data_IF_812557310139
#
_entry.id   IF_812557310139
#
_cell.length_a   1.000
_cell.length_b   1.000
_cell.length_c   1.000
_cell.angle_alpha   90.00
_cell.angle_beta   90.00
_cell.angle_gamma   90.00
#
_symmetry.space_group_name_H-M   'P 1'
#
loop_
_entity.id
_entity.type
_entity.pdbx_description
1 polymer ?
#
# COMPACT_ATOMS: atom_id res chain seq x y z
N UNK A 1 2.52 -16.27 1.72
CA UNK A 1 2.92 -15.37 2.68
C UNK A 1 1.72 -14.88 3.98
N UNK A 2 1.73 -13.91 4.68
CA UNK A 2 0.74 -13.75 5.62
C UNK A 2 0.08 -12.60 4.99
N UNK A 3 -1.70 -12.65 4.69
CA UNK A 3 -2.60 -11.65 4.17
C UNK A 3 -2.20 -11.11 5.20
N UNK A 4 -3.13 -9.39 4.98
CA UNK A 4 -2.85 -8.28 6.47
C UNK A 4 -3.91 -7.40 5.67
N UNK A 5 -4.87 -6.28 6.36
CA UNK A 5 -5.43 -5.79 6.71
C UNK A 5 -4.72 -4.09 6.88
N UNK A 6 -4.24 -3.18 5.69
CA UNK A 6 -3.86 -2.03 6.31
C UNK A 6 -4.94 -0.88 6.64
N UNK A 7 -5.30 -0.03 7.45
CA UNK A 7 -5.94 1.29 7.49
C UNK A 7 -5.11 2.24 7.17
N UNK A 8 -5.95 2.88 6.00
CA UNK A 8 -5.70 3.99 5.83
C UNK A 8 -5.87 5.04 6.74
N UNK A 9 -4.83 5.71 7.63
CA UNK A 9 -4.51 7.10 8.54
C UNK A 9 -4.80 7.90 7.55
N UNK A 10 -5.62 8.44 6.69
CA UNK A 10 -5.38 9.32 5.86
C UNK A 10 -6.19 10.57 7.02
N UNK A 11 -5.87 10.87 8.28
CA UNK A 11 -6.01 12.21 9.05
C UNK A 11 -5.01 13.45 8.80
N UNK A 12 -5.70 14.55 9.36
CA UNK A 12 -4.86 15.96 8.90
C UNK A 12 -4.35 16.49 10.05
N UNK A 13 -4.00 15.31 11.21
CA UNK A 13 -3.52 15.53 12.43
C UNK A 13 -3.06 14.53 13.65
N UNK A 14 -2.03 14.21 14.14
CA UNK A 14 -1.82 13.44 15.03
C UNK A 14 -2.62 12.54 16.24
N UNK A 15 -2.98 14.37 16.43
CA UNK A 15 -4.01 14.00 17.22
C UNK A 15 -5.45 13.32 16.72
N UNK A 16 -6.10 13.46 15.63
CA UNK A 16 -7.54 12.66 15.22
C UNK A 16 -6.57 11.35 14.85
N UNK A 17 -5.38 11.45 14.38
CA UNK A 17 -4.76 10.02 14.67
C UNK A 17 -5.01 8.69 15.48
N UNK A 18 -4.40 9.81 16.62
CA UNK A 18 -4.58 9.03 17.99
C UNK A 18 -5.93 8.69 18.51
N UNK A 19 -6.58 9.41 18.53
CA UNK A 19 -8.33 9.50 18.81
C UNK A 19 -8.87 7.89 17.88
N UNK A 20 -8.42 7.68 16.67
CA UNK A 20 -9.08 7.18 15.98
C UNK A 20 -8.38 5.62 16.60
N UNK A 21 -7.08 5.54 16.83
CA UNK A 21 -6.42 4.04 16.90
C UNK A 21 -6.86 3.92 19.13
N UNK A 22 -6.83 4.63 19.52
CA UNK A 22 -7.24 4.39 20.71
C UNK A 22 -8.63 3.88 20.80
N UNK A 23 -9.56 3.80 19.68
CA UNK A 23 -10.72 2.81 19.67
C UNK A 23 -10.72 1.26 19.62
N UNK A 24 -9.15 1.12 19.06
CA UNK A 24 -8.66 -0.41 18.94
C UNK A 24 -7.99 -0.69 20.25
N UNK A 25 -8.17 -0.10 21.41
CA UNK A 25 -7.43 -0.91 22.45
C UNK A 25 -6.17 -1.75 22.39
N UNK A 26 -6.50 -2.83 22.64
CA UNK A 26 -5.04 -3.84 22.56
C UNK A 26 -5.09 -4.26 21.10
N UNK A 27 -5.99 -4.31 20.05
CA UNK A 27 -6.17 -5.02 18.98
C UNK A 27 -4.46 -3.60 18.39
N UNK A 28 -3.27 -3.95 17.12
CA UNK A 28 -3.08 -3.04 17.06
C UNK A 28 -2.90 -3.49 15.36
N UNK A 29 -4.03 -3.10 14.68
CA UNK A 29 -3.86 -2.89 13.17
C UNK A 29 -1.99 -1.91 12.52
N UNK A 30 -2.33 -3.17 11.49
CA UNK A 30 -1.29 -2.15 10.66
C UNK A 30 -1.51 -0.66 9.49
N UNK A 31 -0.83 0.37 10.08
CA UNK A 31 -1.36 1.47 9.22
C UNK A 31 -0.68 2.14 8.00
N UNK A 32 -1.32 2.53 7.19
CA UNK A 32 -0.40 3.26 6.20
C UNK A 32 -0.66 4.91 6.60
N UNK A 33 0.77 5.75 6.63
CA UNK A 33 0.33 6.73 7.08
C UNK A 33 0.58 7.48 5.62
N UNK A 34 0.01 8.24 5.19
CA UNK A 34 0.44 8.86 3.88
C UNK A 34 1.12 10.51 4.07
N UNK A 35 0.93 10.88 2.61
CA UNK A 35 2.00 12.46 2.29
C UNK A 35 1.33 13.42 3.66
N UNK A 36 -0.27 13.99 3.59
CA UNK A 36 -0.78 14.89 4.44
C UNK A 36 -0.39 14.18 5.68
N UNK A 37 -0.70 13.61 6.51
CA UNK A 37 -0.45 13.36 8.16
C UNK A 37 1.22 13.19 8.21
N UNK A 38 2.12 12.69 7.02
CA UNK A 38 3.65 13.14 7.19
C UNK A 38 4.27 14.27 7.62
N UNK A 39 3.75 14.81 6.03
CA UNK A 39 4.18 16.55 6.06
C UNK A 39 3.57 17.33 6.90
N UNK A 40 2.40 17.07 7.39
CA UNK A 40 2.17 18.11 8.44
C UNK A 40 2.95 17.59 9.76
N UNK A 41 2.98 16.35 10.36
CA UNK A 41 3.43 15.95 11.68
C UNK A 41 5.11 15.97 11.78
N UNK A 42 5.90 15.73 10.19
CA UNK A 42 6.98 15.01 10.21
C UNK A 42 7.23 13.57 11.05
N UNK A 43 8.54 13.02 11.04
CA UNK A 43 8.69 11.47 11.81
C UNK A 43 8.36 11.26 12.89
N UNK A 44 8.01 12.15 13.74
CA UNK A 44 7.79 12.08 15.04
C UNK A 44 6.20 11.22 14.86
N UNK A 45 5.00 11.65 14.47
CA UNK A 45 4.25 10.49 14.16
C UNK A 45 4.81 9.28 13.65
N UNK A 46 5.56 8.66 13.35
CA UNK A 46 5.76 7.36 12.85
C UNK A 46 6.65 6.73 14.23
N UNK A 47 7.25 7.08 14.91
CA UNK A 47 7.87 7.00 16.18
C UNK A 47 7.05 6.79 16.65
N UNK A 48 6.12 7.53 17.28
CA UNK A 48 5.34 7.49 18.05
C UNK A 48 4.18 5.80 17.87
N UNK A 49 3.96 6.31 16.80
CA UNK A 49 2.98 4.79 16.25
C UNK A 49 3.53 3.92 16.08
N UNK A 50 5.03 3.21 16.15
CA UNK A 50 5.62 2.16 16.16
C UNK A 50 6.01 2.34 18.00
N UNK A 51 6.22 3.37 18.99
CA UNK A 51 5.54 3.21 20.63
C UNK A 51 4.54 2.43 20.54
N UNK A 52 3.39 2.67 20.38
CA UNK A 52 2.23 2.16 20.21
C UNK A 52 1.92 0.61 20.24
N UNK A 53 3.26 -0.11 19.09
CA UNK A 53 3.17 -1.09 18.48
C UNK A 53 2.52 -1.17 17.47
N UNK A 54 1.97 -0.58 16.35
CA UNK A 54 1.66 -0.42 15.46
C UNK A 54 2.85 -0.97 14.14
N UNK A 55 2.32 -1.73 13.42
CA UNK A 55 3.07 -2.02 11.83
C UNK A 55 2.82 -0.98 11.00
N UNK A 56 4.23 0.06 10.18
CA UNK A 56 3.96 1.10 9.43
C UNK A 56 3.97 1.10 7.85
N UNK A 57 2.65 1.18 6.72
CA UNK A 57 3.74 1.39 5.90
C UNK A 57 3.53 2.77 5.43
N UNK A 58 4.75 3.24 5.50
CA UNK A 58 5.10 4.92 5.38
C UNK A 58 4.86 5.06 3.56
N UNK A 59 3.50 5.83 3.55
CA UNK A 59 3.16 5.75 1.73
C UNK A 59 3.41 7.21 1.14
N UNK A 60 4.81 7.37 1.16
CA UNK A 60 5.36 8.86 0.29
C UNK A 60 5.32 9.10 -0.91
N UNK A 61 5.77 7.93 -1.33
CA UNK A 61 5.89 7.76 -3.30
C UNK A 61 6.90 8.34 -3.83
N UNK A 62 7.73 7.91 -3.52
CA UNK A 62 9.10 8.30 -3.94
C UNK A 62 9.66 8.05 -5.28
N UNK A 63 9.69 9.59 -5.50
CA UNK A 63 9.83 9.72 -6.91
C UNK A 63 10.84 11.04 -7.47
N UNK A 64 12.09 10.09 -7.83
CA UNK A 64 12.99 11.71 -7.92
C UNK A 64 14.25 10.65 -8.90
N UNK A 65 15.14 11.42 -9.22
CA UNK A 65 16.62 10.98 -9.42
C UNK A 65 17.23 9.97 -8.53
N UNK A 66 17.95 8.45 -9.13
CA UNK A 66 18.72 7.88 -8.54
C UNK A 66 19.40 8.20 -7.29
N UNK A 67 19.86 9.15 -7.04
CA UNK A 67 20.97 9.78 -5.71
C UNK A 67 19.88 10.45 -4.84
N UNK A 68 18.64 10.89 -5.00
CA UNK A 68 17.78 11.90 -3.94
C UNK A 68 17.00 10.47 -3.46
N UNK A 69 16.50 9.68 -4.16
CA UNK A 69 15.59 8.40 -4.12
C UNK A 69 16.65 7.38 -2.83
N UNK A 70 17.60 7.40 -3.14
CA UNK A 70 18.65 6.68 -2.12
C UNK A 70 18.74 7.71 -1.25
N UNK A 71 19.16 8.18 -1.00
CA UNK A 71 19.54 9.38 -0.11
C UNK A 71 18.18 9.52 1.29
N UNK A 72 17.01 9.66 0.36
CA UNK A 72 15.45 9.45 1.04
C UNK A 72 15.51 8.10 1.54
N UNK A 73 15.48 7.09 1.37
CA UNK A 73 15.03 5.73 1.13
C UNK A 73 16.43 5.29 3.20
N UNK A 74 17.37 6.20 2.39
CA UNK A 74 18.41 6.07 3.66
C UNK A 74 18.09 6.80 4.64
N UNK A 75 17.11 7.64 4.67
CA UNK A 75 16.30 8.46 6.16
C UNK A 75 15.32 7.76 6.08
N UNK A 76 14.50 7.59 5.81
CA UNK A 76 14.07 6.70 6.23
C UNK A 76 13.95 5.07 6.70
N UNK A 77 14.94 4.44 6.26
CA UNK A 77 15.33 3.01 6.83
C UNK A 77 15.41 3.40 8.34
N UNK A 78 15.44 4.27 8.64
CA UNK A 78 15.96 5.24 10.41
C UNK A 78 14.87 5.33 11.13
N UNK A 79 13.38 5.15 10.05
CA UNK A 79 12.06 5.51 11.19
C UNK A 79 11.76 4.18 11.60
N UNK A 80 12.36 3.14 11.43
CA UNK A 80 11.79 1.19 12.11
C UNK A 80 10.61 1.41 11.16
N UNK A 81 10.01 1.82 10.12
CA UNK A 81 9.14 0.98 9.32
C UNK A 81 9.27 0.27 8.92
N UNK A 82 7.63 -0.49 8.56
CA UNK A 82 7.47 -2.09 8.25
C UNK A 82 7.13 -2.34 6.47
N UNK A 83 7.16 -1.06 5.94
CA UNK A 83 6.85 -0.66 4.08
C UNK A 83 7.08 0.72 3.78
N UNK A 84 7.78 0.33 2.86
CA UNK A 84 7.27 1.67 2.25
C UNK A 84 7.32 1.55 0.63
N UNK A 85 7.21 2.34 -0.04
CA UNK A 85 7.24 3.11 -1.80
C UNK A 85 7.83 3.80 -2.41
N UNK A 86 8.09 3.43 -3.86
CA UNK A 86 8.13 4.82 -4.66
C UNK A 86 7.33 4.12 -5.99
N UNK A 87 7.77 5.01 -6.66
CA UNK A 87 6.47 5.25 -8.11
C UNK A 87 7.67 4.14 -8.99
N UNK A 88 7.23 3.22 -9.95
CA UNK A 88 7.70 2.57 -10.81
C UNK A 88 7.82 3.24 -12.25
N UNK A 89 7.36 3.97 -12.20
CA UNK A 89 7.95 5.10 -13.42
C UNK A 89 8.92 5.61 -13.40
N UNK A 90 9.51 5.48 -11.86
CA UNK A 90 10.60 6.26 -11.81
C UNK A 90 12.15 4.90 -12.38
N UNK A 91 11.87 4.45 -13.20
CA UNK A 91 12.85 3.24 -13.73
C UNK A 91 13.39 2.28 -13.27
N UNK A 92 13.83 1.58 -13.58
CA UNK A 92 14.38 0.21 -12.93
C UNK A 92 15.96 0.84 -11.81
N UNK A 93 16.52 2.43 -12.41
CA UNK A 93 17.83 2.22 -11.83
C UNK A 93 17.42 2.88 -10.78
N UNK A 94 16.12 4.05 -10.62
CA UNK A 94 15.68 4.66 -9.28
C UNK A 94 15.23 3.69 -8.49
N UNK A 95 14.78 2.55 -8.84
CA UNK A 95 14.09 1.61 -8.04
C UNK A 95 15.64 0.60 -7.64
N UNK A 96 16.60 0.69 -8.17
CA UNK A 96 17.60 -0.01 -7.57
C UNK A 96 18.59 0.55 -6.15
N UNK A 97 17.92 2.30 -7.34
CA UNK A 97 18.99 2.87 -5.93
C UNK A 97 18.43 3.10 -4.38
N UNK A 98 16.77 3.33 -4.96
CA UNK A 98 16.12 3.24 -3.36
C UNK A 98 15.93 2.37 -2.74
N UNK A 99 16.31 0.48 -3.00
CA UNK A 99 16.38 -0.35 -2.22
C UNK A 99 17.67 -0.23 -1.89
N UNK A 100 19.29 0.31 -2.15
CA UNK A 100 20.12 0.05 -1.98
C UNK A 100 20.22 1.29 -0.68
N UNK A 101 19.44 2.17 -0.74
CA UNK A 101 19.58 3.65 0.26
C UNK A 101 18.97 2.94 1.49
N UNK A 102 17.68 1.87 1.26
CA UNK A 102 16.41 1.73 2.28
C UNK A 102 17.46 0.51 3.25
N UNK A 103 18.17 -0.48 2.82
CA UNK A 103 19.10 -1.33 2.86
C UNK A 103 20.20 -1.31 4.04
N UNK A 104 19.99 -1.58 5.46
CA UNK A 104 20.64 -1.15 6.62
C UNK A 104 22.14 -2.18 6.43
N UNK A 105 23.28 -1.28 7.38
CA UNK A 105 24.64 -2.07 7.08
C UNK A 105 24.03 -3.34 8.11
N UNK A 106 23.35 -3.99 7.97
CA UNK A 106 23.45 -5.27 9.09
C UNK A 106 22.77 -6.02 7.89
N UNK A 107 22.56 -5.47 6.83
CA UNK A 107 21.36 -6.24 6.00
C UNK A 107 20.06 -6.34 5.57
N UNK A 108 19.07 -5.54 6.86
CA UNK A 108 18.03 -5.72 7.83
C UNK A 108 17.14 -4.13 6.89
N UNK A 109 15.97 -4.34 6.12
CA UNK A 109 15.49 -3.33 5.79
C UNK A 109 13.98 -3.85 5.92
N UNK A 110 13.20 -2.66 5.71
CA UNK A 110 11.61 -2.62 5.73
C UNK A 110 10.74 -3.37 3.87
N UNK A 111 9.64 -3.87 3.95
CA UNK A 111 9.66 -3.69 2.44
C UNK A 111 9.49 -2.68 1.45
N UNK A 112 9.77 -2.75 0.85
CA UNK A 112 9.79 -1.65 -0.85
C UNK A 112 9.34 -2.23 -2.02
N UNK A 113 8.22 -1.67 -1.90
CA UNK A 113 7.18 -1.77 -2.85
C UNK A 113 6.90 -0.37 -3.96
N UNK A 114 6.45 -1.02 -5.20
CA UNK A 114 6.02 0.33 -6.15
C UNK A 114 5.16 0.53 -6.59
N UNK A 115 4.31 2.04 -6.56
CA UNK A 115 3.35 1.92 -7.53
C UNK A 115 3.06 2.13 -8.53
N UNK A 116 2.33 1.43 -9.12
CA UNK A 116 2.11 0.43 -10.76
C UNK A 116 1.76 2.10 -11.35
N UNK A 117 0.26 2.61 -11.10
CA UNK A 117 -0.85 3.48 -11.97
C UNK A 117 -1.88 3.37 -10.79
N UNK A 118 -1.44 4.98 -10.25
CA UNK A 118 -2.75 5.07 -9.36
C UNK A 118 -4.24 4.98 -9.88
N UNK A 119 -5.42 4.00 -8.92
CA UNK A 119 -6.26 3.36 -8.86
C UNK A 119 -7.27 4.69 -9.70
N UNK A 120 -7.19 5.75 -9.84
CA UNK A 120 -7.51 7.17 -10.00
C UNK A 120 -7.20 7.42 -11.74
N UNK A 121 -6.38 6.74 -12.22
CA UNK A 121 -6.39 6.61 -13.49
C UNK A 121 -7.17 5.78 -14.87
N UNK A 122 -7.52 6.13 -15.43
CA UNK A 122 -7.85 5.22 -16.46
C UNK A 122 -6.99 5.07 -18.04
N UNK A 123 -7.16 4.43 -18.54
CA UNK A 123 -6.71 4.38 -20.09
C UNK A 123 -6.87 5.56 -21.02
N UNK A 124 -8.13 6.05 -20.95
CA UNK A 124 -8.25 7.47 -21.80
C UNK A 124 -7.32 8.35 -21.04
N UNK A 125 -7.03 8.20 -19.80
CA UNK A 125 -6.30 9.59 -19.04
C UNK A 125 -4.71 9.51 -19.49
N UNK A 126 -4.53 7.92 -19.43
CA UNK A 126 -2.91 7.59 -19.84
C UNK A 126 -2.47 8.08 -20.75
N UNK A 127 -3.38 7.61 -22.11
CA UNK A 127 -3.19 7.85 -23.19
C UNK A 127 -2.81 9.79 -23.02
N UNK A 128 -3.48 10.39 -22.81
CA UNK A 128 -4.09 11.89 -22.98
C UNK A 128 -3.16 12.54 -22.42
N UNK A 129 -3.05 12.02 -21.17
CA UNK A 129 -2.12 12.96 -20.03
C UNK A 129 -0.61 12.84 -19.98
N UNK A 130 -0.10 11.12 -20.16
CA UNK A 130 1.08 10.43 -20.20
C UNK A 130 1.43 10.23 -21.20
N UNK A 131 0.76 9.98 -22.10
CA UNK A 131 0.77 9.38 -23.80
C UNK A 131 1.79 7.97 -23.70
N UNK A 132 0.60 7.90 -23.01
CA UNK A 132 1.13 5.69 -23.20
C UNK A 132 -0.02 5.01 -23.75
N UNK A 133 0.09 5.18 -24.95
CA UNK A 133 -0.87 4.10 -25.96
C UNK A 133 -0.83 2.86 -26.29
N UNK A 134 -1.36 2.22 -24.95
CA UNK A 134 -1.09 0.97 -24.26
C UNK A 134 -2.24 0.45 -23.35
N UNK A 135 -2.60 -0.82 -23.40
CA UNK A 135 -3.78 -1.12 -22.08
C UNK A 135 -3.07 -0.91 -20.62
N UNK A 136 -4.10 -0.67 -19.61
CA UNK A 136 -4.05 -0.74 -18.76
C UNK A 136 -2.81 -1.82 -17.58
N UNK A 137 -3.69 -3.45 -18.16
CA UNK A 137 -2.79 -4.54 -17.70
C UNK A 137 -1.35 -4.84 -18.24
N UNK A 138 -1.19 -4.10 -19.86
CA UNK A 138 0.31 -4.04 -20.11
C UNK A 138 1.09 -3.05 -19.12
N UNK A 139 0.60 -1.70 -19.02
CA UNK A 139 1.47 -1.11 -18.28
C UNK A 139 1.40 -1.56 -16.62
N UNK A 140 0.64 -1.78 -16.05
CA UNK A 140 0.62 -2.53 -14.54
C UNK A 140 1.74 -3.59 -14.57
N UNK A 141 1.39 -5.03 -15.44
CA UNK A 141 2.03 -5.77 -15.33
C UNK A 141 4.04 -5.36 -15.94
N UNK A 142 4.13 -4.97 -16.97
CA UNK A 142 5.39 -4.00 -17.06
C UNK A 142 6.16 -3.21 -16.12
N UNK A 143 5.45 -2.55 -15.53
CA UNK A 143 5.77 -1.87 -14.35
C UNK A 143 6.52 -2.75 -13.35
N UNK A 144 5.40 -4.00 -12.92
CA UNK A 144 5.45 -4.86 -11.76
C UNK A 144 6.89 -5.46 -12.24
N UNK A 145 7.29 -6.28 -13.73
CA UNK A 145 7.87 -7.01 -13.99
C UNK A 145 9.65 -5.83 -13.68
N UNK A 146 9.51 -4.48 -13.84
CA UNK A 146 10.38 -3.38 -13.67
C UNK A 146 10.92 -3.68 -12.30
N UNK A 147 10.08 -3.47 -11.25
CA UNK A 147 10.39 -3.51 -9.87
C UNK A 147 10.45 -5.20 -9.08
N UNK A 148 10.19 -5.72 -10.13
CA UNK A 148 10.34 -7.28 -9.99
C UNK A 148 12.68 -7.21 -9.90
N UNK A 149 12.89 -6.78 -11.35
CA UNK A 149 13.76 -6.89 -11.76
C UNK A 149 14.79 -5.99 -11.02
N UNK A 150 14.13 -4.60 -10.04
CA UNK A 150 14.96 -4.27 -9.46
C UNK A 150 15.44 -4.67 -8.00
N UNK A 151 15.02 -5.54 -8.08
CA UNK A 151 14.70 -6.60 -6.41
C UNK A 151 14.08 -6.10 -5.62
N UNK A 152 12.49 -5.16 -6.03
CA UNK A 152 11.87 -5.03 -4.86
C UNK A 152 10.82 -6.06 -4.64
N UNK A 153 9.92 -6.31 -3.24
CA UNK A 153 9.41 -6.99 -3.00
C UNK A 153 8.25 -6.94 -3.08
N UNK A 154 7.59 -6.12 -4.29
CA UNK A 154 5.84 -6.28 -4.69
C UNK A 154 5.99 -4.86 -5.36
N UNK A 155 4.67 -4.95 -5.51
CA UNK A 155 3.82 -3.25 -6.09
C UNK A 155 2.54 -3.16 -5.31
N UNK A 156 2.27 -1.88 -5.90
CA UNK A 156 0.94 -1.43 -5.40
C UNK A 156 -0.06 -1.26 -6.75
N UNK A 157 -1.27 -2.05 -6.71
CA UNK A 157 -2.05 -2.20 -7.95
C UNK A 157 -3.42 -1.86 -7.78
N UNK A 158 -4.08 -2.10 -8.71
CA UNK A 158 -5.68 -2.50 -8.28
C UNK A 158 -6.05 -3.98 -7.64
N UNK A 159 -6.48 -3.96 -6.96
CA UNK A 159 -6.94 -5.74 -6.35
C UNK A 159 -7.40 -6.29 -7.91
N UNK A 160 -8.21 -5.99 -9.36
CA UNK A 160 -8.45 -6.48 -10.71
C UNK A 160 -7.19 -6.86 -10.83
N UNK A 161 -5.94 -6.12 -10.75
CA UNK A 161 -4.58 -6.52 -11.13
C UNK A 161 -3.70 -7.37 -10.55
N UNK A 162 -4.07 -8.01 -9.23
CA UNK A 162 -3.07 -8.80 -8.84
C UNK A 162 -3.04 -10.09 -9.01
N UNK A 163 -3.98 -10.74 -9.89
CA UNK A 163 -3.60 -12.70 -10.16
C UNK A 163 -2.56 -11.84 -11.57
N UNK A 164 -2.59 -11.10 -12.06
CA UNK A 164 -2.11 -10.94 -13.19
C UNK A 164 -0.49 -10.32 -13.11
N UNK A 165 -0.10 -9.58 -11.99
CA UNK A 165 1.18 -9.43 -11.46
C UNK A 165 1.92 -10.98 -10.72
N UNK A 166 0.80 -12.09 -9.95
CA UNK A 166 1.38 -12.60 -9.48
C UNK A 166 1.86 -14.19 -10.82
N UNK A 167 1.02 -14.26 -12.08
CA UNK A 167 0.91 -14.64 -12.93
C UNK A 167 2.32 -14.74 -13.40
N UNK A 168 3.03 -13.20 -13.47
CA UNK A 168 4.28 -12.74 -14.40
C UNK A 168 5.45 -12.73 -13.13
N UNK A 169 5.27 -12.13 -11.91
CA UNK A 169 6.05 -12.18 -11.25
C UNK A 169 6.14 -13.64 -9.91
N UNK A 170 5.16 -14.19 -9.60
CA UNK A 170 5.49 -15.26 -8.73
C UNK A 170 4.63 -15.10 -8.26
N UNK A 171 4.01 -16.00 -6.99
CA UNK A 171 3.35 -15.77 -5.87
C UNK A 171 3.67 -15.10 -4.62
N UNK A 172 5.25 -15.19 -4.32
CA UNK A 172 6.37 -14.63 -3.71
C UNK A 172 6.64 -12.85 -3.88
N UNK A 173 6.17 -12.53 -5.04
CA UNK A 173 5.95 -11.22 -4.98
C UNK A 173 4.64 -10.16 -4.63
N UNK A 174 4.83 -9.47 -3.78
CA UNK A 174 3.72 -9.04 -3.01
C UNK A 174 2.84 -7.74 -3.65
N UNK A 175 1.53 -8.09 -3.95
CA UNK A 175 0.67 -7.29 -4.33
C UNK A 175 -0.21 -6.26 -2.78
N UNK A 176 0.44 -5.04 -2.82
CA UNK A 176 -0.65 -4.05 -1.92
C UNK A 176 -1.54 -3.37 -2.87
N UNK A 177 -2.93 -3.77 -2.40
CA UNK A 177 -4.67 -3.17 -3.19
C UNK A 177 -5.00 -2.83 -2.48
N UNK A 178 -4.89 -0.84 -2.60
CA UNK A 178 -5.82 -0.07 -2.32
C UNK A 178 -7.42 -0.13 -3.34
N UNK A 179 -8.46 0.82 -2.91
CA UNK A 179 -9.49 0.61 -3.81
C UNK A 179 -10.62 -0.44 -3.17
N UNK A 180 -10.39 -1.23 -1.57
CA UNK A 180 -11.29 -1.54 -1.36
C UNK A 180 -12.50 -0.95 -0.91
N UNK A 181 -13.89 -1.71 -0.88
CA UNK A 181 -15.16 -0.98 -0.40
C UNK A 181 -15.68 -2.38 0.06
N UNK A 182 -16.61 -2.13 1.16
CA UNK A 182 -18.14 -3.39 1.30
C UNK A 182 -18.59 -3.06 0.31
N UNK A 183 -19.41 -4.18 0.22
CA UNK A 183 -20.31 -4.65 -1.22
C UNK A 183 -21.72 -3.65 -0.52
N UNK A 184 -22.08 -3.16 0.44
CA UNK A 184 -23.04 -2.23 0.76
C UNK A 184 -22.46 -0.58 1.19
N UNK A 185 -21.36 -0.60 0.64
CA UNK A 185 -21.02 0.93 0.89
C UNK A 185 -20.82 1.55 -0.30
N UNK A 186 -20.12 2.72 0.09
CA UNK A 186 -20.36 4.20 -1.45
C UNK A 186 -18.33 3.92 -1.93
N UNK A 187 -18.57 3.71 -3.25
CA UNK A 187 -17.74 3.83 -3.82
C UNK A 187 -16.75 4.66 -3.86
N UNK A 188 -17.50 6.60 -3.74
CA UNK A 188 -16.51 7.48 -3.70
C UNK A 188 -15.97 7.56 -5.08
N UNK A 189 -14.94 8.58 -4.65
CA UNK A 189 -13.58 8.86 -6.12
C UNK A 189 -12.94 7.33 -6.52
N UNK A 190 -13.40 6.09 -6.06
CA UNK A 190 -12.45 4.70 -6.57
C UNK A 190 -13.15 4.45 -7.94
N UNK A 191 -12.22 4.82 -9.03
CA UNK A 191 -13.16 3.90 -10.12
C UNK A 191 -12.96 2.21 -10.28
N UNK A 192 -12.25 1.55 -9.90
CA UNK A 192 -11.41 0.51 -9.88
C UNK A 192 -11.89 -0.69 -8.08
N UNK A 193 -12.91 -0.84 -8.10
CA UNK A 193 -12.76 -1.62 -6.34
C UNK A 193 -13.17 -2.87 -6.64
N UNK A 194 -13.14 -3.34 -5.59
CA UNK A 194 -13.63 -4.54 -5.36
C UNK A 194 -14.09 -4.69 -3.78
N UNK A 195 -14.52 -5.62 -3.33
CA UNK A 195 -15.14 -6.30 -1.54
C UNK A 195 -14.13 -6.86 -1.54
N UNK A 196 -13.63 -6.55 -0.08
CA UNK A 196 -11.90 -7.61 1.03
C UNK A 196 -12.19 -9.02 0.25
N UNK A 197 -13.56 -9.87 0.12
CA UNK A 197 -13.56 -10.99 -0.26
C UNK A 197 -13.02 -11.22 -1.28
N UNK A 198 -13.68 -10.62 -2.80
CA UNK A 198 -13.38 -10.02 -4.14
C UNK A 198 -11.62 -10.22 -4.20
N UNK A 199 -11.51 -9.14 -3.51
CA UNK A 199 -9.66 -8.40 -3.35
C UNK A 199 -9.16 -10.05 -3.04
N UNK A 200 -9.13 -10.91 -2.04
CA UNK A 200 -8.77 -12.33 -1.10
C UNK A 200 -8.50 -12.98 -2.17
N UNK A 201 -9.56 -13.84 -3.15
CA UNK A 201 -10.05 -14.16 -4.22
C UNK A 201 -9.18 -13.61 -5.39
N UNK A 202 -9.09 -12.64 -5.79
CA UNK A 202 -8.10 -12.47 -7.07
C UNK A 202 -6.64 -11.94 -6.77
N UNK A 203 -6.24 -12.78 -5.57
CA UNK A 203 -4.55 -12.58 -5.28
C UNK A 203 -3.90 -11.60 -4.45
N UNK A 204 -5.47 -10.74 -3.60
CA UNK A 204 -4.30 -9.39 -3.34
C UNK A 204 -3.93 -9.96 -2.25
N UNK A 205 -2.19 -9.65 -1.96
CA UNK A 205 -1.97 -9.81 -0.67
C UNK A 205 -2.09 -8.89 0.66
N UNK A 206 -1.70 -7.67 0.26
CA UNK A 206 -3.04 -6.68 1.42
C UNK A 206 -3.85 -6.12 0.86
N UNK A 207 -4.47 -5.32 1.60
CA UNK A 207 -5.73 -4.59 1.70
C UNK A 207 -5.70 -3.26 1.90
N UNK A 208 -5.84 -2.18 1.23
CA UNK A 208 -5.24 -0.98 1.62
C UNK A 208 -6.71 -0.26 1.99
N UNK A 209 -7.56 0.19 3.11
CA UNK A 209 -8.54 0.23 3.41
C UNK A 209 -8.61 1.46 3.90
N UNK A 210 -9.45 2.73 3.44
CA UNK A 210 -9.39 4.03 4.10
C UNK A 210 -11.06 4.22 5.04
N UNK A 211 -11.76 4.83 4.12
CA UNK A 211 -13.14 5.66 4.41
C UNK A 211 -14.29 4.63 4.95
N UNK A 212 -13.94 3.45 4.95
CA UNK A 212 -15.13 2.08 5.25
C UNK A 212 -14.31 1.84 6.19
N UNK A 213 -13.46 2.00 6.84
CA UNK A 213 -13.53 1.42 8.51
C UNK A 213 -13.18 3.17 8.96
N UNK A 214 -12.68 4.20 8.31
CA UNK A 214 -12.16 5.56 9.40
C UNK A 214 -13.31 6.32 9.12
N UNK A 215 -14.36 5.97 8.49
CA UNK A 215 -15.63 7.12 8.84
C UNK A 215 -17.06 6.27 9.20
N UNK A 216 -16.87 5.06 9.20
CA UNK A 216 -17.42 3.44 10.11
C UNK A 216 -18.38 4.51 11.38
N UNK A 217 -19.65 4.18 11.61
CA UNK A 217 -19.98 4.41 12.82
C UNK A 217 -19.27 3.90 14.11
N UNK A 218 -18.56 2.48 13.76
CA UNK A 218 -18.16 1.31 14.24
C UNK A 218 -16.94 1.10 13.74
N UNK A 219 -15.54 2.00 13.72
CA UNK A 219 -14.52 1.47 12.88
C UNK A 219 -13.99 0.22 13.19
N UNK A 220 -14.34 -0.19 14.79
CA UNK A 220 -13.30 -1.51 15.32
C UNK A 220 -14.52 -2.58 14.56
N UNK A 221 -15.55 -2.73 14.69
CA UNK A 221 -16.63 -3.49 14.17
C UNK A 221 -16.42 -3.80 12.20
N UNK A 222 -16.22 -2.55 11.54
CA UNK A 222 -15.62 -2.29 10.54
C UNK A 222 -14.18 -2.84 10.05
N UNK A 223 -13.30 -2.78 10.80
CA UNK A 223 -12.00 -3.05 10.70
C UNK A 223 -12.24 -4.85 10.88
N UNK A 224 -12.92 -5.90 11.70
CA UNK A 224 -12.85 -6.59 12.23
C UNK A 224 -13.80 -7.46 10.72
N UNK A 225 -14.60 -6.49 10.53
CA UNK A 225 -15.39 -7.18 9.53
C UNK A 225 -14.73 -7.48 8.10
N UNK A 226 -13.57 -6.09 7.84
CA UNK A 226 -12.65 -6.39 6.97
C UNK A 226 -11.79 -7.51 7.06
N UNK A 227 -11.46 -7.52 7.79
CA UNK A 227 -10.29 -8.92 8.03
C UNK A 227 -10.88 -10.11 8.04
N UNK A 228 -12.18 -10.14 8.74
CA UNK A 228 -12.52 -11.43 8.19
C UNK A 228 -13.14 -12.50 6.71
N UNK A 229 -14.00 -10.95 6.21
CA UNK A 229 -13.76 -10.76 5.07
C UNK A 229 -12.92 -11.16 3.57
N UNK A 230 -11.77 -10.33 4.66
CA UNK A 230 -10.16 -10.95 3.45
C UNK A 230 -9.46 -12.12 4.14
N UNK A 231 -9.59 -12.74 5.36
CA UNK A 231 -8.60 -13.47 5.65
C UNK A 231 -9.31 -14.95 5.62
N UNK A 232 -10.78 -14.95 5.60
CA UNK A 232 -11.51 -16.33 6.05
C UNK A 232 -12.31 -16.86 5.19
N UNK A 233 -11.41 -16.65 3.69
CA UNK A 233 -12.48 -17.08 2.61
C UNK A 233 -12.15 -18.45 2.58
N UNK A 234 -11.77 -19.11 3.28
CA UNK A 234 -11.78 -20.37 3.48
C UNK A 234 -12.62 -21.32 4.32
N UNK A 235 -13.62 -21.23 5.18
CA UNK A 235 -14.13 -21.13 6.22
C UNK A 235 -15.83 -21.49 5.59
N UNK A 236 -16.35 -21.06 4.37
CA UNK A 236 -17.53 -20.77 4.21
C UNK A 236 -18.00 -22.00 3.00
N UNK A 237 -18.19 -23.15 3.69
CA UNK A 237 -19.21 -24.29 3.12
C UNK A 237 -19.17 -25.40 3.59
N UNK A 238 -18.95 -26.29 5.30
CA UNK A 238 -19.30 -27.39 5.22
C UNK A 238 -20.83 -27.15 6.24
#
# INVERSE_FOLDING_TARGET
>A
MAKDVIIACDFSSAKDTFDFLDKFQDEKPFVKIGMELFYAEGPEIVRELKRMGHKIFLDLKIHDIPNTAKKTMSVLSGLDIDMTNVHAAGTVNMMKAALEGLTRPDGTRPLLIAVTQLTSTDEETMKKDLLIDKTMEVVVTHYAMNAERAGLDGVVCSPKEASYVHDLCGDSFLTVTPGVRFADGDTGDQKRVMTPAEAAKNGSDYIVVGRPITEAADPVAAYRRCVREFLNQGESNG
#
